data_IF_793699962779
#
_entry.id   IF_793699962779
#
_cell.length_a   1.000
_cell.length_b   1.000
_cell.length_c   1.000
_cell.angle_alpha   90.00
_cell.angle_beta   90.00
_cell.angle_gamma   90.00
#
_symmetry.space_group_name_H-M   'P 1'
#
loop_
_entity.id
_entity.type
_entity.pdbx_description
1 polymer ?
#
# COMPACT_ATOMS: atom_id res chain seq x y z
N UNK A 1 23.33 23.59 -14.54
CA UNK A 1 23.22 23.25 -14.85
C UNK A 1 22.34 22.17 -14.90
N UNK A 2 22.08 22.39 -14.78
CA UNK A 2 22.40 21.17 -14.60
C UNK A 2 22.13 20.88 -14.85
N UNK A 3 22.12 20.67 -14.88
CA UNK A 3 22.17 20.00 -14.75
C UNK A 3 21.55 19.25 -14.83
N UNK A 4 21.78 19.35 -14.80
CA UNK A 4 21.27 19.25 -14.63
C UNK A 4 20.54 18.84 -14.44
N UNK A 5 20.89 19.14 -14.21
CA UNK A 5 20.16 18.80 -14.82
C UNK A 5 20.45 18.07 -15.96
N UNK A 6 20.48 17.87 -16.46
CA UNK A 6 19.78 17.38 -17.80
C UNK A 6 19.54 16.01 -17.40
N UNK A 7 19.74 15.62 -18.09
CA UNK A 7 19.06 14.31 -18.02
C UNK A 7 17.85 14.25 -17.44
N UNK A 8 17.24 15.71 -17.65
CA UNK A 8 16.32 16.06 -16.66
C UNK A 8 14.65 15.42 -16.58
N UNK A 9 14.47 15.12 -18.54
CA UNK A 9 13.29 14.72 -19.05
C UNK A 9 13.10 13.57 -18.46
N UNK A 10 13.56 12.15 -18.41
CA UNK A 10 13.66 11.19 -17.39
C UNK A 10 13.19 11.48 -15.98
N UNK A 11 14.32 11.96 -15.68
CA UNK A 11 14.34 12.78 -14.10
C UNK A 11 13.38 12.82 -13.46
N UNK A 12 12.27 13.95 -14.33
CA UNK A 12 11.30 13.88 -13.49
C UNK A 12 9.97 13.53 -13.61
N UNK A 13 10.20 11.90 -14.40
CA UNK A 13 8.84 11.05 -13.75
C UNK A 13 9.54 10.64 -12.40
N UNK A 14 10.86 10.84 -12.16
CA UNK A 14 11.11 10.24 -10.85
C UNK A 14 11.12 11.20 -9.50
N UNK A 15 10.93 12.31 -9.65
CA UNK A 15 10.64 13.60 -8.86
C UNK A 15 9.45 13.32 -7.74
N UNK A 16 8.58 12.72 -8.51
CA UNK A 16 7.59 12.15 -7.62
C UNK A 16 7.77 10.95 -7.40
N UNK A 17 7.60 10.20 -5.91
CA UNK A 17 7.62 9.05 -5.35
C UNK A 17 6.66 8.23 -5.66
N UNK A 18 6.53 6.85 -5.42
CA UNK A 18 5.18 6.65 -4.77
C UNK A 18 4.96 6.26 -3.67
N UNK A 19 3.95 6.74 -3.48
CA UNK A 19 3.59 7.51 -1.99
C UNK A 19 2.55 6.45 -1.33
N UNK A 20 3.02 5.53 -0.32
CA UNK A 20 2.24 4.52 0.30
C UNK A 20 1.83 4.50 1.98
N UNK A 21 0.72 3.67 1.74
CA UNK A 21 0.23 4.35 3.55
C UNK A 21 0.34 2.79 3.88
N UNK A 22 0.52 2.59 4.88
CA UNK A 22 0.48 1.21 6.03
C UNK A 22 -0.35 1.28 7.18
N UNK A 23 -1.29 0.63 6.96
CA UNK A 23 -2.09 0.33 8.02
C UNK A 23 -2.05 -0.93 8.32
N UNK A 24 -1.29 -1.00 9.94
CA UNK A 24 -1.35 -2.67 10.42
C UNK A 24 -0.90 -2.22 11.87
N UNK A 25 -2.06 -3.00 13.33
CA UNK A 25 -1.77 -2.34 14.45
C UNK A 25 -0.58 -3.08 15.09
N UNK A 26 -0.04 -3.71 14.58
CA UNK A 26 1.39 -4.66 14.73
C UNK A 26 2.47 -3.47 14.82
N UNK A 27 2.81 -3.05 15.54
CA UNK A 27 4.46 -1.72 15.65
C UNK A 27 5.38 -2.42 14.61
N UNK A 28 5.74 -3.51 15.33
CA UNK A 28 7.18 -3.94 14.97
C UNK A 28 7.15 -4.76 13.54
N UNK A 29 6.11 -5.27 13.26
CA UNK A 29 5.89 -5.46 12.17
C UNK A 29 5.38 -4.31 11.02
N UNK A 30 4.66 -3.53 11.35
CA UNK A 30 4.26 -2.30 10.88
C UNK A 30 6.24 -1.52 10.26
N UNK A 31 7.21 -1.51 11.21
CA UNK A 31 8.27 -1.40 11.07
C UNK A 31 9.34 -1.62 10.25
N UNK A 32 9.16 -2.96 10.49
CA UNK A 32 9.45 -3.80 9.09
C UNK A 32 8.85 -3.59 7.91
N UNK A 33 7.43 -3.47 7.52
CA UNK A 33 7.18 -3.22 6.32
C UNK A 33 7.60 -1.50 5.98
N UNK A 34 7.90 -0.42 6.69
CA UNK A 34 8.06 0.61 6.57
C UNK A 34 9.93 0.39 5.86
N UNK A 35 10.36 0.03 6.39
CA UNK A 35 11.78 -0.37 6.13
C UNK A 35 12.14 -1.45 4.33
N UNK A 36 11.45 -2.33 4.69
CA UNK A 36 11.14 -3.08 2.97
C UNK A 36 11.06 -1.95 2.37
N UNK A 37 9.77 -1.66 2.52
CA UNK A 37 9.22 -0.62 1.09
C UNK A 37 9.93 0.28 1.19
N UNK A 38 10.69 1.49 2.16
CA UNK A 38 11.36 2.51 2.08
C UNK A 38 13.06 1.58 1.24
N UNK A 39 13.28 0.34 1.28
CA UNK A 39 14.68 0.29 0.64
C UNK A 39 14.42 0.64 -0.79
N UNK A 40 13.11 0.55 -1.61
CA UNK A 40 13.19 0.77 -2.89
C UNK A 40 13.29 2.22 -3.14
N UNK A 41 14.19 2.90 -3.89
CA UNK A 41 14.93 4.28 -3.89
C UNK A 41 13.98 5.23 -4.43
N UNK A 42 12.31 4.88 -4.93
CA UNK A 42 11.46 5.79 -5.68
C UNK A 42 10.23 5.95 -5.27
N UNK A 43 10.01 4.79 -3.84
CA UNK A 43 8.91 4.56 -2.95
C UNK A 43 8.71 5.61 -1.53
N UNK A 44 8.26 6.01 -0.59
CA UNK A 44 8.38 6.49 0.20
C UNK A 44 6.51 6.55 1.06
N UNK A 45 7.38 6.05 2.68
CA UNK A 45 5.70 5.88 3.42
C UNK A 45 5.48 6.88 3.53
N UNK A 46 3.91 6.87 3.30
CA UNK A 46 3.87 8.60 3.41
C UNK A 46 2.61 8.64 4.97
N UNK A 47 2.66 7.41 5.15
CA UNK A 47 2.34 7.78 6.61
C UNK A 47 2.04 6.57 7.08
N UNK A 48 1.31 6.62 8.37
CA UNK A 48 0.61 4.84 9.01
C UNK A 48 -0.93 5.38 9.79
N UNK A 49 -1.42 3.92 10.19
CA UNK A 49 -2.61 4.20 10.67
C UNK A 49 -2.53 2.32 11.36
N UNK A 50 -3.31 2.71 12.59
CA UNK A 50 -3.03 1.35 13.18
C UNK A 50 -4.54 0.61 13.41
N UNK A 51 -5.19 1.34 12.65
CA UNK A 51 -7.01 0.82 12.87
C UNK A 51 -7.76 0.84 11.59
N UNK A 52 -8.47 0.24 10.98
CA UNK A 52 -8.92 0.48 9.67
C UNK A 52 -9.69 1.70 9.60
N UNK A 53 -10.63 2.38 10.31
CA UNK A 53 -11.19 4.15 10.70
C UNK A 53 -10.11 4.99 10.46
N UNK A 54 -8.88 4.92 11.34
CA UNK A 54 -7.78 5.95 10.93
C UNK A 54 -7.12 6.01 9.39
N UNK A 55 -7.10 4.13 9.10
CA UNK A 55 -6.81 4.21 7.85
C UNK A 55 -7.83 4.94 6.68
N UNK A 56 -9.04 4.83 6.93
CA UNK A 56 -9.57 5.58 6.10
C UNK A 56 -9.45 6.71 6.04
N UNK A 57 -9.28 7.33 7.15
CA UNK A 57 -8.97 9.14 7.34
C UNK A 57 -7.54 9.57 6.92
N UNK A 58 -6.78 8.40 7.02
CA UNK A 58 -5.53 9.06 6.60
C UNK A 58 -5.69 8.85 4.99
N UNK A 59 -6.59 8.01 4.32
CA UNK A 59 -6.30 8.11 2.87
C UNK A 59 -6.84 9.25 2.50
N UNK A 60 -7.91 10.14 3.08
CA UNK A 60 -8.42 10.90 2.86
C UNK A 60 -7.61 12.21 2.85
N UNK A 61 -7.14 12.21 4.14
CA UNK A 61 -5.49 13.27 4.14
C UNK A 61 -4.78 13.17 3.10
N UNK A 62 -3.77 12.24 2.90
CA UNK A 62 -2.74 11.92 2.22
C UNK A 62 -2.77 11.56 0.64
N UNK A 63 -4.01 10.88 0.59
CA UNK A 63 -4.27 10.66 -0.99
C UNK A 63 -2.99 9.89 -1.09
N UNK A 64 -2.95 8.85 -0.36
CA UNK A 64 -1.46 7.45 -1.36
C UNK A 64 -1.90 7.38 -2.85
N UNK A 65 -1.07 7.25 -2.92
CA UNK A 65 -0.85 5.87 -4.47
C UNK A 65 -1.41 4.32 -4.29
N UNK A 66 -0.42 4.08 -2.71
CA UNK A 66 -0.92 2.44 -2.43
C UNK A 66 -1.11 2.70 -1.41
N UNK A 67 -2.00 1.43 -0.56
CA UNK A 67 -2.30 1.42 0.70
C UNK A 67 -2.38 -0.07 0.48
N UNK A 68 -1.08 -0.35 1.91
CA UNK A 68 -1.24 -1.39 2.61
C UNK A 68 -1.80 -2.34 3.99
N UNK A 69 -3.01 -2.83 3.73
CA UNK A 69 -4.07 -2.98 4.55
C UNK A 69 -3.45 -4.55 5.19
N UNK A 70 -3.81 -4.30 6.85
CA UNK A 70 -3.58 -5.32 7.17
C UNK A 70 -5.46 -5.96 7.39
N UNK A 71 -6.06 -7.42 7.24
CA UNK A 71 -7.22 -7.07 7.36
C UNK A 71 -7.55 -7.46 8.30
N UNK A 72 -6.71 -7.76 9.99
CA UNK A 72 -6.90 -8.07 11.02
C UNK A 72 -6.61 -7.05 11.78
N UNK A 73 -7.67 -5.50 11.98
CA UNK A 73 -7.46 -4.23 12.63
C UNK A 73 -8.68 -4.35 13.73
N UNK A 74 -8.52 -3.50 14.61
CA UNK A 74 -9.68 -3.21 15.32
C UNK A 74 -10.59 -2.22 15.15
N UNK A 75 -11.73 -1.81 15.53
CA UNK A 75 -12.79 -1.22 14.85
C UNK A 75 -13.14 -1.51 13.66
N UNK A 76 -12.33 -0.73 12.54
CA UNK A 76 -12.95 -1.22 11.24
C UNK A 76 -12.09 -2.23 10.54
N UNK A 77 -12.31 -3.05 10.56
CA UNK A 77 -11.16 -3.99 9.99
C UNK A 77 -11.02 -3.68 8.78
N UNK A 78 -9.59 -4.79 7.76
CA UNK A 78 -9.20 -4.30 6.68
C UNK A 78 -10.28 -4.33 5.30
N UNK A 79 -10.82 -5.31 5.93
CA UNK A 79 -12.32 -5.69 4.86
C UNK A 79 -12.76 -4.55 4.65
N UNK A 80 -13.56 -3.76 5.56
CA UNK A 80 -14.39 -3.07 5.52
C UNK A 80 -13.79 -1.60 5.34
N UNK A 81 -12.30 -1.48 5.60
CA UNK A 81 -11.70 -0.09 5.40
C UNK A 81 -11.39 -0.21 3.61
N UNK A 82 -10.91 -1.15 3.01
CA UNK A 82 -11.03 -1.24 1.61
C UNK A 82 -12.08 -0.97 0.98
N UNK A 83 -13.04 -1.50 1.61
CA UNK A 83 -14.65 -1.11 1.18
C UNK A 83 -14.85 0.38 0.86
N UNK A 84 -14.55 0.96 1.92
CA UNK A 84 -14.84 2.48 2.29
C UNK A 84 -13.30 2.91 0.86
N UNK A 85 -12.72 2.55 1.16
CA UNK A 85 -10.99 3.27 0.52
C UNK A 85 -11.50 3.45 -1.16
N UNK A 86 -11.90 1.87 -1.99
CA UNK A 86 -12.47 1.78 -2.82
C UNK A 86 -13.43 2.70 -3.86
N UNK A 87 -14.65 3.19 -2.57
CA UNK A 87 -15.23 4.21 -2.84
C UNK A 87 -15.17 5.86 -2.84
N UNK A 88 -14.45 5.86 -1.97
CA UNK A 88 -14.20 7.23 -1.37
C UNK A 88 -12.69 7.34 -2.47
N UNK A 89 -11.65 6.73 -2.58
CA UNK A 89 -10.85 7.07 -3.38
C UNK A 89 -9.91 5.99 -4.29
N UNK A 90 -10.96 5.73 -5.59
CA UNK A 90 -10.66 4.57 -6.36
C UNK A 90 -9.46 4.55 -7.35
N UNK A 91 -8.46 5.83 -7.50
CA UNK A 91 -7.40 5.91 -7.56
C UNK A 91 -6.30 5.49 -6.54
N UNK A 92 -6.37 5.15 -5.57
CA UNK A 92 -5.49 4.09 -4.69
C UNK A 92 -5.77 2.98 -4.70
N UNK A 93 -4.62 2.41 -4.92
CA UNK A 93 -4.37 0.99 -5.44
C UNK A 93 -4.19 0.55 -3.53
N UNK A 94 -5.00 -0.99 -3.47
CA UNK A 94 -4.62 -1.68 -2.55
C UNK A 94 -3.87 -3.27 -2.29
N UNK A 95 -3.40 -3.33 -1.32
CA UNK A 95 -3.00 -4.82 -0.99
C UNK A 95 -3.20 -4.94 0.44
N UNK A 96 -3.83 -6.39 0.43
CA UNK A 96 -4.75 -6.57 1.59
C UNK A 96 -3.38 -7.17 1.97
N UNK A 97 -2.99 -7.50 3.09
CA UNK A 97 -2.28 -8.88 4.48
C UNK A 97 -2.12 -9.28 4.94
N UNK A 98 -2.21 -10.68 5.44
CA UNK A 98 -3.31 -11.60 6.42
C UNK A 98 -2.12 -12.47 6.71
N UNK A 99 -2.55 -12.79 7.90
CA UNK A 99 -1.77 -13.91 8.98
C UNK A 99 -1.67 -15.41 8.44
N UNK A 100 -2.95 -15.39 7.41
CA UNK A 100 -3.92 -16.71 7.11
C UNK A 100 -3.07 -17.30 5.37
N UNK A 101 -3.23 -18.07 5.09
CA UNK A 101 -3.23 -18.74 3.89
C UNK A 101 -4.04 -18.10 2.97
N UNK A 102 -4.30 -17.57 2.21
CA UNK A 102 -4.94 -17.12 1.23
C UNK A 102 -6.29 -18.01 0.55
N UNK A 103 -7.26 -18.78 1.03
CA UNK A 103 -8.37 -19.47 0.68
C UNK A 103 -9.69 -18.29 0.41
N UNK A 104 -10.47 -18.17 1.26
CA UNK A 104 -12.02 -17.49 1.10
C UNK A 104 -11.14 -16.31 1.58
N UNK A 105 -10.60 -15.77 1.73
CA UNK A 105 -9.96 -14.33 2.69
C UNK A 105 -9.78 -13.69 1.08
N UNK A 106 -8.98 -14.36 0.17
CA UNK A 106 -8.42 -13.71 -0.42
C UNK A 106 -9.79 -13.27 -1.88
N UNK A 107 -10.35 -13.98 -2.09
CA UNK A 107 -11.86 -14.15 -2.53
C UNK A 107 -12.26 -12.63 -2.21
N UNK A 108 -12.25 -12.70 -0.60
CA UNK A 108 -13.15 -11.13 -0.15
C UNK A 108 -12.48 -10.22 -0.03
N UNK A 109 -11.06 -9.93 0.29
CA UNK A 109 -9.87 -9.11 -0.03
C UNK A 109 -10.43 -8.65 -1.47
N UNK A 110 -9.92 -9.34 -2.85
CA UNK A 110 -10.60 -8.87 -4.12
C UNK A 110 -12.08 -8.46 -4.29
N UNK A 111 -12.91 -9.05 -3.61
CA UNK A 111 -14.54 -8.79 -4.34
C UNK A 111 -14.35 -6.91 -3.09
N UNK A 112 -13.68 -7.00 -2.18
CA UNK A 112 -13.85 -5.89 -1.20
C UNK A 112 -13.08 -4.18 -2.13
N UNK A 113 -12.28 -4.87 -3.29
CA UNK A 113 -11.46 -4.30 -4.23
C UNK A 113 -9.82 -3.90 -3.44
N UNK A 114 -9.77 -5.04 -3.22
CA UNK A 114 -8.03 -5.11 -2.94
C UNK A 114 -7.43 -5.57 -4.41
N UNK A 115 -6.58 -5.03 -5.27
CA UNK A 115 -5.67 -5.31 -5.84
C UNK A 115 -4.90 -6.55 -5.75
N UNK A 116 -4.53 -6.60 -4.28
CA UNK A 116 -3.50 -7.56 -4.50
C UNK A 116 -3.74 -8.44 -3.26
N UNK A 117 -3.25 -9.55 -2.71
CA UNK A 117 -3.31 -9.92 -1.58
C UNK A 117 -2.13 -10.83 -1.00
N UNK A 118 -1.60 -10.36 -0.17
CA UNK A 118 -0.09 -10.89 0.26
C UNK A 118 -0.32 -11.60 1.69
N UNK A 119 0.36 -12.82 2.66
CA UNK A 119 0.15 -13.45 3.60
C UNK A 119 1.43 -12.89 3.59
N UNK A 120 1.25 -12.40 5.58
CA UNK A 120 2.51 -11.66 5.85
C UNK A 120 3.87 -12.45 5.85
N UNK A 121 4.06 -13.79 6.24
CA UNK A 121 4.95 -14.45 6.04
C UNK A 121 5.58 -14.32 4.46
N UNK A 122 4.81 -13.74 3.81
CA UNK A 122 5.84 -14.02 2.09
C UNK A 122 5.78 -12.01 1.72
N UNK A 123 5.91 -11.76 2.74
CA UNK A 123 5.82 -9.60 2.66
C UNK A 123 6.84 -9.89 1.86
N UNK A 124 8.50 -10.04 2.22
CA UNK A 124 9.41 -10.02 1.95
C UNK A 124 9.62 -10.43 0.55
N UNK A 125 8.98 -11.10 0.04
CA UNK A 125 9.33 -11.73 -1.94
C UNK A 125 7.96 -11.55 -2.43
N UNK A 126 7.03 -11.21 -2.00
CA UNK A 126 5.88 -11.08 -2.81
C UNK A 126 5.30 -9.51 -2.93
N UNK A 127 5.28 -8.46 -1.62
CA UNK A 127 5.11 -7.50 -1.68
C UNK A 127 5.68 -6.41 -2.54
N UNK A 128 6.85 -6.56 -2.56
CA UNK A 128 7.41 -5.15 -3.56
C UNK A 128 7.02 -5.87 -5.19
N UNK A 129 6.97 -7.08 -5.27
CA UNK A 129 6.57 -7.27 -6.84
C UNK A 129 5.11 -6.86 -6.82
N UNK A 130 4.09 -7.24 -6.21
CA UNK A 130 2.95 -6.82 -5.97
C UNK A 130 2.61 -5.48 -6.62
N UNK A 131 3.52 -4.62 -5.39
CA UNK A 131 3.29 -3.16 -5.88
C UNK A 131 3.87 -2.77 -6.96
N UNK A 132 4.72 -3.29 -7.24
CA UNK A 132 5.66 -2.82 -8.94
C UNK A 132 4.62 -3.12 -10.11
N UNK A 133 3.71 -3.88 -9.73
CA UNK A 133 3.22 -4.90 -11.00
C UNK A 133 1.43 -3.79 -11.19
N UNK A 134 1.18 -3.17 -10.00
CA UNK A 134 0.40 -2.76 -9.52
C UNK A 134 0.25 -1.22 -10.05
N UNK A 135 1.52 -0.25 -10.19
CA UNK A 135 1.48 1.10 -10.25
C UNK A 135 2.78 0.86 -11.73
N UNK A 136 2.73 -0.17 -12.47
CA UNK A 136 3.25 -0.28 -13.84
C UNK A 136 2.21 0.28 -14.98
N UNK A 137 2.56 1.28 -15.67
CA UNK A 137 1.52 1.79 -16.98
C UNK A 137 1.32 0.66 -17.53
N UNK A 138 0.65 1.06 -17.62
CA UNK A 138 -0.96 0.18 -18.13
C UNK A 138 -1.36 -0.87 -16.87
N UNK A 139 -0.98 -1.01 -15.87
CA UNK A 139 -2.11 -1.92 -15.29
C UNK A 139 -3.23 -1.85 -14.75
#
# INVERSE_FOLDING_TARGET
MSAHRQSDAFEVSRAMPVRILIADDHEIFRRGLRSLLESHAEWEVCGEATDGQDAVERVRELNPDVVVLDITMPRLNGLEAAQLIRTEAPQSKMVILSQHEPSLMKQAALSAGANAYVTKSEVSRELMMAIETMIAPGS
#
